data_IF_013482703743
#
_entry.id   IF_013482703743
#
_cell.length_a   1.000
_cell.length_b   1.000
_cell.length_c   1.000
_cell.angle_alpha   90.00
_cell.angle_beta   90.00
_cell.angle_gamma   90.00
#
_symmetry.space_group_name_H-M   'P 1'
#
loop_
_entity.id
_entity.type
_entity.pdbx_description
1 polymer ?
#
# COMPACT_ATOMS: atom_id res chain seq x y z
N UNK A 1 -7.72 4.65 -20.56
CA UNK A 1 -8.16 2.80 -20.57
C UNK A 1 -7.22 3.29 -19.03
N UNK A 2 -6.00 3.79 -18.54
CA UNK A 2 -5.81 3.86 -17.08
C UNK A 2 -6.84 4.54 -16.20
N UNK A 3 -7.87 5.50 -16.53
CA UNK A 3 -8.69 6.15 -15.52
C UNK A 3 -9.39 5.16 -14.82
N UNK A 4 -9.87 4.16 -15.93
CA UNK A 4 -11.12 2.83 -15.22
C UNK A 4 -9.59 1.84 -14.00
N UNK A 5 -8.68 1.65 -13.87
CA UNK A 5 -7.72 1.37 -12.77
C UNK A 5 -7.99 2.41 -11.88
N UNK A 6 -7.49 3.90 -11.25
CA UNK A 6 -7.66 4.49 -10.58
C UNK A 6 -9.35 4.18 -9.85
N UNK A 7 -10.21 4.40 -10.57
CA UNK A 7 -11.32 4.21 -9.98
C UNK A 7 -11.95 3.04 -9.35
N UNK A 8 -11.35 1.79 -9.88
CA UNK A 8 -11.45 0.17 -9.78
C UNK A 8 -10.94 0.16 -8.08
N UNK A 9 -9.66 0.75 -8.16
CA UNK A 9 -9.11 0.52 -6.89
C UNK A 9 -9.39 1.65 -5.81
N UNK A 10 -10.04 2.63 -6.25
CA UNK A 10 -10.70 3.55 -5.16
C UNK A 10 -12.28 2.79 -4.78
N UNK A 11 -12.75 2.28 -5.76
CA UNK A 11 -14.11 1.31 -5.54
C UNK A 11 -13.76 0.39 -4.07
N UNK A 12 -12.59 -0.21 -4.60
CA UNK A 12 -12.13 -1.77 -4.01
C UNK A 12 -11.89 -0.75 -2.48
N UNK A 13 -11.10 -0.13 -2.00
CA UNK A 13 -10.48 0.83 -1.14
C UNK A 13 -9.35 0.06 -0.85
N UNK A 14 -8.53 0.40 -1.78
CA UNK A 14 -7.11 -0.26 -1.95
C UNK A 14 -6.09 1.27 -2.11
N UNK A 15 -5.83 1.71 -1.55
CA UNK A 15 -5.42 3.10 -0.90
C UNK A 15 -3.84 3.30 -1.34
N UNK A 16 -3.21 1.73 -0.67
CA UNK A 16 -2.12 1.98 -1.15
C UNK A 16 -1.27 1.78 -2.50
N UNK A 17 -2.06 0.17 -2.85
CA UNK A 17 -2.59 -0.31 -4.93
C UNK A 17 -2.46 1.35 -5.53
N UNK A 18 -3.43 2.30 -5.07
CA UNK A 18 -3.85 3.53 -5.76
C UNK A 18 -2.88 4.19 -5.86
N UNK A 19 -2.41 4.46 -4.54
CA UNK A 19 -0.87 5.66 -4.77
C UNK A 19 0.60 5.00 -5.31
N UNK A 20 0.73 3.53 -5.48
CA UNK A 20 2.05 3.23 -6.05
C UNK A 20 1.31 2.38 -7.58
N UNK A 21 0.38 1.67 -7.95
CA UNK A 21 0.51 0.67 -8.94
C UNK A 21 1.34 1.33 -10.48
N UNK A 22 0.83 2.82 -10.43
CA UNK A 22 1.84 3.12 -11.86
C UNK A 22 3.16 3.05 -11.56
N UNK A 23 4.02 3.87 -10.22
CA UNK A 23 5.26 3.44 -10.12
C UNK A 23 6.25 2.20 -10.37
N UNK A 24 4.89 1.12 -9.44
CA UNK A 24 5.36 -0.38 -9.34
C UNK A 24 5.53 -1.12 -10.43
N UNK A 25 4.62 -0.51 -11.49
CA UNK A 25 4.32 -0.91 -12.85
C UNK A 25 5.65 -0.74 -13.57
N UNK A 26 5.93 0.80 -13.56
CA UNK A 26 7.02 1.07 -14.72
C UNK A 26 8.42 0.17 -13.79
N UNK A 27 8.12 0.31 -12.74
CA UNK A 27 9.42 -0.86 -11.65
C UNK A 27 9.24 -2.37 -12.26
N UNK A 28 8.17 -2.98 -12.43
CA UNK A 28 7.93 -4.14 -12.68
C UNK A 28 8.65 -4.55 -14.37
N UNK A 29 8.06 -3.16 -15.24
CA UNK A 29 8.34 -3.65 -16.79
C UNK A 29 9.69 -3.33 -16.48
N UNK A 30 10.70 -2.45 -15.58
CA UNK A 30 11.82 -2.44 -16.06
C UNK A 30 12.52 -3.42 -15.78
N UNK A 31 12.30 -3.97 -14.31
CA UNK A 31 12.71 -5.60 -13.87
C UNK A 31 12.45 -6.56 -14.71
N UNK A 32 11.52 -6.33 -15.23
CA UNK A 32 11.07 -7.76 -15.88
C UNK A 32 10.16 -8.38 -15.61
N UNK A 33 9.47 -8.36 -14.20
CA UNK A 33 8.62 -8.56 -13.25
C UNK A 33 7.18 -9.73 -14.34
N UNK A 34 7.09 -10.83 -13.55
CA UNK A 34 6.29 -11.19 -14.43
C UNK A 34 5.09 -10.61 -13.97
N UNK A 35 3.44 -10.39 -14.32
CA UNK A 35 2.04 -10.44 -14.05
C UNK A 35 2.12 -10.87 -12.58
N UNK A 36 1.99 -12.08 -11.89
CA UNK A 36 1.69 -12.19 -11.01
C UNK A 36 2.78 -11.86 -10.02
N UNK A 37 3.73 -11.52 -10.33
CA UNK A 37 4.84 -11.08 -9.40
C UNK A 37 5.06 -9.34 -9.38
N UNK A 38 4.36 -8.87 -10.42
CA UNK A 38 3.62 -7.56 -10.11
C UNK A 38 2.41 -7.23 -9.03
N UNK A 39 1.33 -8.00 -9.72
CA UNK A 39 0.42 -8.53 -8.57
C UNK A 39 0.77 -8.72 -6.80
N UNK A 40 1.38 -9.68 -6.61
CA UNK A 40 1.82 -10.14 -5.80
C UNK A 40 2.38 -8.44 -5.17
N UNK A 41 3.49 -8.04 -5.53
CA UNK A 41 3.88 -6.84 -5.08
C UNK A 41 3.01 -5.81 -4.38
N UNK A 42 2.13 -5.87 -5.07
CA UNK A 42 0.54 -4.51 -5.37
C UNK A 42 -0.12 -5.18 -4.06
N UNK A 43 -0.36 -6.11 -3.37
CA UNK A 43 -0.87 -6.94 -3.09
C UNK A 43 0.05 -7.08 -1.09
N UNK A 44 0.85 -6.85 -1.39
CA UNK A 44 2.16 -6.98 0.20
C UNK A 44 1.99 -5.31 0.41
N UNK A 45 2.23 -4.23 -0.75
CA UNK A 45 1.82 -3.13 0.13
C UNK A 45 0.64 -2.48 0.51
N UNK A 46 -0.50 -3.40 -0.32
CA UNK A 46 -1.55 -2.83 0.47
C UNK A 46 -1.87 -3.48 2.04
N UNK A 47 -1.27 -4.67 2.04
CA UNK A 47 -1.27 -5.45 3.47
C UNK A 47 -0.15 -4.69 4.42
N UNK A 48 1.12 -4.03 4.20
CA UNK A 48 1.77 -3.79 5.07
C UNK A 48 1.17 -2.09 5.36
N UNK A 49 0.67 -1.28 4.67
CA UNK A 49 -0.29 -0.08 4.89
C UNK A 49 -1.23 -0.03 6.06
N UNK A 50 -1.96 -1.11 5.21
CA UNK A 50 -2.84 -1.33 6.25
C UNK A 50 -2.63 -2.04 7.66
N UNK A 51 -1.37 -2.76 7.90
CA UNK A 51 -1.06 -3.21 9.28
C UNK A 51 -0.42 -2.09 9.84
N UNK A 52 0.50 -1.06 9.25
CA UNK A 52 0.57 0.05 10.13
C UNK A 52 0.02 1.17 10.05
N UNK A 53 -1.22 1.09 9.38
CA UNK A 53 -2.53 2.05 10.02
C UNK A 53 -3.10 1.67 11.29
N UNK A 54 -2.93 0.43 11.00
CA UNK A 54 -3.67 -0.55 12.61
C UNK A 54 -2.81 -0.28 13.75
N UNK A 55 -1.76 -0.22 13.21
CA UNK A 55 -0.52 -0.07 14.48
C UNK A 55 -0.39 1.00 15.11
N UNK A 56 -0.29 1.74 14.34
CA UNK A 56 -0.27 3.48 14.55
C UNK A 56 -1.55 3.97 15.22
N UNK A 57 -2.80 3.01 15.04
CA UNK A 57 -4.04 3.20 15.55
C UNK A 57 -3.53 3.06 17.02
N UNK A 58 -3.82 1.23 16.90
CA UNK A 58 -3.36 1.05 18.52
C UNK A 58 -2.19 2.20 19.48
N UNK A 59 -1.13 2.19 18.37
CA UNK A 59 -0.43 3.12 19.61
C UNK A 59 -0.80 4.17 20.11
N UNK A 60 -1.68 5.22 19.46
CA UNK A 60 -2.05 6.36 19.52
C UNK A 60 -2.98 6.00 20.93
N UNK A 61 -4.10 5.33 20.71
CA UNK A 61 -5.05 4.53 21.29
C UNK A 61 -4.96 4.07 22.79
N UNK A 62 -3.51 3.34 22.89
CA UNK A 62 -3.08 2.86 24.23
C UNK A 62 -1.90 4.15 24.79
N UNK A 63 -2.60 5.13 24.71
CA UNK A 63 -2.26 6.83 25.47
C UNK A 63 -0.55 6.67 25.65
N UNK A 64 0.38 5.65 24.76
CA UNK A 64 1.71 5.53 24.76
C UNK A 64 2.16 7.08 24.95
N UNK A 65 2.48 7.95 25.89
CA UNK A 65 2.75 9.23 25.82
C UNK A 65 4.24 8.89 24.70
N UNK A 66 4.37 9.87 23.62
CA UNK A 66 5.60 9.36 23.02
C UNK A 66 6.66 10.04 24.08
N UNK A 67 6.87 10.52 24.78
CA UNK A 67 8.00 11.06 25.78
C UNK A 67 8.61 9.96 26.85
N UNK A 68 8.97 8.80 26.00
CA UNK A 68 10.31 8.04 26.81
C UNK A 68 10.96 7.80 26.08
N UNK A 69 11.49 8.68 25.64
CA UNK A 69 12.94 8.79 25.00
C UNK A 69 13.95 8.66 25.94
N UNK A 70 14.65 7.61 26.17
CA UNK A 70 15.37 7.64 27.86
C UNK A 70 16.68 7.38 26.54
#
# INVERSE_FOLDING_TARGET
>A
MTDSVALLLKELRLPASHRHYQSLWETAVEKHWSHTDYLAALCEHELSDRYQRRTQKWLREAKLAANKTF
#
